data_IF_104493065730
#
_entry.id   IF_104493065730
#
_cell.length_a   1.000
_cell.length_b   1.000
_cell.length_c   1.000
_cell.angle_alpha   90.00
_cell.angle_beta   90.00
_cell.angle_gamma   90.00
#
_symmetry.space_group_name_H-M   'P 1'
#
loop_
_entity.id
_entity.type
_entity.pdbx_description
1 polymer ?
#
# COMPACT_ATOMS: atom_id res chain seq x y z
N UNK A 1 -1.34 -5.16 -8.09
CA UNK A 1 -0.21 -4.93 -7.14
C UNK A 1 -0.08 -6.03 -5.93
N UNK A 2 1.10 -6.27 -6.02
CA UNK A 2 1.73 -6.85 -5.34
C UNK A 2 1.81 -6.53 -3.47
N UNK A 3 1.02 -7.02 -2.90
CA UNK A 3 0.90 -7.02 -1.59
C UNK A 3 1.90 -7.82 -0.47
N UNK A 4 2.80 -7.55 0.01
CA UNK A 4 3.64 -7.88 1.31
C UNK A 4 3.08 -6.86 2.62
N UNK A 5 3.97 -7.89 3.57
CA UNK A 5 4.09 -7.07 4.82
C UNK A 5 4.30 -5.55 5.00
N UNK A 6 4.93 -5.12 4.01
CA UNK A 6 5.23 -3.76 4.52
C UNK A 6 3.98 -2.73 3.59
N UNK A 7 4.14 -3.26 2.39
CA UNK A 7 2.88 -2.48 1.53
C UNK A 7 1.73 -2.76 2.72
N UNK A 8 1.11 -3.96 3.26
CA UNK A 8 -0.07 -3.56 4.41
C UNK A 8 0.47 -2.73 5.57
N UNK A 9 1.50 -2.33 6.12
CA UNK A 9 1.69 -1.51 6.97
C UNK A 9 1.67 -0.02 6.48
N UNK A 10 2.11 0.36 4.80
CA UNK A 10 2.02 1.32 4.54
C UNK A 10 0.56 1.94 3.94
N UNK A 11 -0.38 0.80 3.92
CA UNK A 11 -1.53 1.40 3.19
C UNK A 11 -2.33 1.13 4.65
N UNK A 12 -2.40 0.60 5.68
CA UNK A 12 -2.81 0.90 6.98
C UNK A 12 -2.58 2.12 7.06
N UNK A 13 -1.33 2.67 7.51
CA UNK A 13 -1.55 4.19 7.94
C UNK A 13 -1.48 5.05 7.18
N UNK A 14 -1.19 5.17 5.57
CA UNK A 14 -1.83 6.46 4.61
C UNK A 14 -3.39 6.36 4.37
N UNK A 15 -3.93 5.40 4.24
CA UNK A 15 -5.30 4.88 3.45
C UNK A 15 -6.08 4.23 4.55
N UNK A 16 -6.56 3.27 5.24
CA UNK A 16 -7.40 2.72 5.66
C UNK A 16 -7.52 2.72 7.11
N UNK A 17 -6.63 3.40 7.98
CA UNK A 17 -6.27 2.90 9.33
C UNK A 17 -6.26 1.82 10.49
N UNK A 18 -6.27 0.57 9.76
CA UNK A 18 -6.09 -0.28 10.28
C UNK A 18 -5.26 -1.51 9.39
N UNK A 19 -4.49 -2.46 9.79
CA UNK A 19 -3.94 -3.55 9.05
C UNK A 19 -5.51 -4.71 8.50
N UNK A 20 -5.12 -4.21 8.03
CA UNK A 20 -6.36 -5.05 6.70
C UNK A 20 -5.33 -6.32 5.58
N UNK A 21 -6.48 -7.47 5.34
CA UNK A 21 -6.06 -8.39 4.70
C UNK A 21 -5.50 -8.23 3.36
N UNK A 22 -4.57 -9.43 2.66
CA UNK A 22 -3.87 -9.08 1.51
C UNK A 22 -4.82 -8.84 0.29
N UNK A 23 -5.90 -9.15 0.01
CA UNK A 23 -7.17 -9.48 -0.83
C UNK A 23 -8.00 -7.65 -0.69
N UNK A 24 -8.14 -7.36 0.67
CA UNK A 24 -8.29 -5.98 1.03
C UNK A 24 -7.66 -4.94 0.52
N UNK A 25 -6.63 -5.15 1.12
CA UNK A 25 -5.51 -3.87 0.47
C UNK A 25 -5.11 -4.18 -1.14
N UNK A 26 -5.13 -5.51 -1.76
CA UNK A 26 -5.10 -5.30 -3.18
C UNK A 26 -6.39 -4.78 -4.06
N UNK A 27 -7.43 -5.36 -4.06
CA UNK A 27 -8.89 -4.68 -3.86
C UNK A 27 -9.34 -3.37 -3.54
N UNK A 28 -8.39 -2.52 -2.35
CA UNK A 28 -8.79 -1.27 -2.49
C UNK A 28 -7.79 -0.46 -3.54
N UNK A 29 -6.60 -0.98 -3.52
CA UNK A 29 -5.63 -0.27 -4.61
C UNK A 29 -6.05 -0.36 -5.83
N UNK A 30 -6.65 -2.02 -6.36
CA UNK A 30 -7.33 -1.59 -7.63
C UNK A 30 -8.16 -0.75 -7.93
N UNK A 31 -9.07 -0.76 -6.67
CA UNK A 31 -10.14 0.18 -6.90
C UNK A 31 -9.70 1.66 -6.81
N UNK A 32 -8.94 2.27 -6.36
CA UNK A 32 -8.33 3.61 -5.98
C UNK A 32 -7.12 4.23 -7.35
N UNK A 33 -6.31 2.74 -7.93
CA UNK A 33 -5.17 3.37 -8.40
C UNK A 33 -5.41 2.45 -10.15
N UNK A 34 -6.55 2.04 -9.84
CA UNK A 34 -6.58 1.61 -11.40
C UNK A 34 -5.36 1.06 -12.09
N UNK A 35 -5.53 1.53 -13.34
CA UNK A 35 -4.18 0.79 -14.04
C UNK A 35 -3.16 1.55 -13.56
N UNK A 36 -2.90 2.25 -12.62
CA UNK A 36 -2.29 3.08 -12.33
C UNK A 36 -1.64 2.56 -10.82
N UNK A 37 -1.75 1.13 -10.79
CA UNK A 37 -1.46 0.91 -9.47
C UNK A 37 -0.34 0.31 -9.36
N UNK A 38 0.35 -0.22 -10.53
CA UNK A 38 1.91 -0.43 -10.33
C UNK A 38 2.89 0.38 -10.01
N UNK A 39 2.65 1.74 -10.55
CA UNK A 39 3.21 2.93 -10.26
C UNK A 39 3.12 3.57 -9.14
N UNK A 40 1.54 3.54 -8.42
CA UNK A 40 1.88 4.13 -6.95
C UNK A 40 2.55 3.29 -5.91
N UNK A 41 2.70 1.37 -6.08
CA UNK A 41 3.25 1.29 -5.40
C UNK A 41 4.80 1.16 -5.13
N UNK A 42 5.60 2.10 -6.13
CA UNK A 42 6.62 1.98 -6.18
C UNK A 42 6.92 3.51 -5.54
N UNK A 43 6.03 4.55 -5.57
CA UNK A 43 6.03 5.75 -5.06
C UNK A 43 5.37 5.45 -3.25
N UNK A 44 4.75 4.83 -3.49
CA UNK A 44 4.09 4.59 -1.39
C UNK A 44 5.38 3.69 -1.32
N UNK A 45 6.09 2.70 -2.02
CA UNK A 45 7.45 2.00 -1.30
C UNK A 45 8.68 3.18 -0.56
N UNK A 46 8.50 4.28 -2.01
CA UNK A 46 9.60 5.32 -1.79
C UNK A 46 9.80 6.33 -0.66
N UNK A 47 8.24 6.43 -0.52
CA UNK A 47 7.86 7.14 0.16
C UNK A 47 7.83 6.89 1.39
N UNK A 48 7.27 5.74 2.03
CA UNK A 48 7.42 4.54 3.32
C UNK A 48 8.77 4.62 3.15
N UNK A 49 9.59 4.43 2.36
CA UNK A 49 11.46 3.92 3.50
C UNK A 49 12.02 5.59 3.95
N UNK A 50 11.96 6.64 2.83
CA UNK A 50 12.28 7.86 3.52
C UNK A 50 11.43 8.33 4.90
N UNK A 51 10.13 8.30 4.93
CA UNK A 51 9.40 8.24 6.27
C UNK A 51 9.87 7.17 7.04
N UNK A 52 10.51 6.02 7.01
CA UNK A 52 10.38 4.94 7.90
C UNK A 52 9.20 4.31 8.07
N UNK A 53 8.13 4.59 7.47
CA UNK A 53 6.59 3.77 7.86
C UNK A 53 6.93 2.16 7.76
N UNK A 54 6.61 1.70 8.80
CA UNK A 54 6.21 0.18 9.12
C UNK A 54 7.36 -0.77 8.83
N UNK A 55 8.76 0.39 8.60
CA UNK A 55 10.39 -0.75 9.26
C UNK A 55 10.30 -0.39 10.87
#
# INVERSE_FOLDING_TARGET
FPVDRWVRRVMAELYLGYEASNEEVNSFAIKKFGDLAGFAQQYLFYYAREKKIGM
#
